data_IF_935580053878
#
_entry.id   IF_935580053878
#
_cell.length_a   1.000
_cell.length_b   1.000
_cell.length_c   1.000
_cell.angle_alpha   90.00
_cell.angle_beta   90.00
_cell.angle_gamma   90.00
#
_symmetry.space_group_name_H-M   'P 1'
#
loop_
_entity.id
_entity.type
_entity.pdbx_description
1 polymer ?
#
# COMPACT_ATOMS: atom_id res chain seq x y z
N UNK A 1 -11.87 -2.08 -14.43
CA UNK A 1 -10.53 -1.68 -13.19
C UNK A 1 -9.37 -2.16 -14.28
N UNK A 2 -8.49 -1.34 -13.81
CA UNK A 2 -6.95 -1.87 -14.31
C UNK A 2 -5.67 -2.27 -13.04
N UNK A 3 -6.07 -3.72 -13.79
CA UNK A 3 -5.22 -4.30 -12.66
C UNK A 3 -3.42 -5.01 -13.16
N UNK A 4 -2.80 -5.35 -11.54
CA UNK A 4 -1.21 -5.23 -12.20
C UNK A 4 -0.69 -6.70 -11.56
N UNK A 5 0.28 -6.76 -11.51
CA UNK A 5 0.94 -7.99 -10.53
C UNK A 5 2.01 -7.10 -10.08
N UNK A 6 2.27 -7.50 -8.64
CA UNK A 6 3.55 -6.74 -8.19
C UNK A 6 4.49 -7.75 -7.93
N UNK A 7 5.90 -7.67 -7.90
CA UNK A 7 6.79 -8.51 -7.80
C UNK A 7 6.26 -9.56 -6.31
N UNK A 8 6.41 -7.92 -5.23
CA UNK A 8 6.12 -8.19 -3.74
C UNK A 8 6.04 -6.98 -3.46
N UNK A 9 5.49 -6.93 -2.02
CA UNK A 9 6.12 -5.67 -1.12
C UNK A 9 7.19 -5.66 -0.51
N UNK A 10 7.95 -4.51 -0.58
CA UNK A 10 9.33 -4.69 0.47
C UNK A 10 8.98 -4.18 1.81
N UNK A 11 9.46 -4.55 2.81
CA UNK A 11 9.41 -3.96 4.42
C UNK A 11 10.78 -4.02 4.55
N UNK A 12 11.43 -2.84 4.76
CA UNK A 12 12.97 -2.66 5.35
C UNK A 12 13.80 -3.35 4.40
N UNK A 13 13.41 -3.50 3.02
CA UNK A 13 14.36 -3.84 2.25
C UNK A 13 14.43 -5.71 1.89
N UNK A 14 13.64 -6.08 2.97
CA UNK A 14 13.10 -7.45 3.03
C UNK A 14 11.63 -7.70 2.11
N UNK A 15 11.70 -8.69 1.60
CA UNK A 15 10.09 -9.30 0.41
C UNK A 15 9.53 -9.45 1.67
N UNK A 16 8.42 -9.05 1.68
CA UNK A 16 7.05 -9.79 3.03
C UNK A 16 6.12 -10.61 1.49
N UNK A 17 6.54 -11.78 2.17
CA UNK A 17 5.76 -13.30 1.48
C UNK A 17 4.30 -13.25 1.70
N UNK A 18 4.06 -13.64 0.33
CA UNK A 18 2.64 -14.02 0.04
C UNK A 18 1.81 -12.14 -0.90
N UNK A 19 2.58 -11.17 -0.98
CA UNK A 19 2.71 -10.18 -1.18
C UNK A 19 2.22 -9.42 -2.67
N UNK A 20 2.87 -10.53 -3.71
CA UNK A 20 2.87 -10.40 -4.70
C UNK A 20 3.20 -11.69 -5.49
N UNK A 21 3.23 -11.32 -6.81
CA UNK A 21 3.43 -12.84 -7.73
C UNK A 21 2.63 -13.18 -8.95
N UNK A 22 2.41 -13.60 -9.73
CA UNK A 22 1.23 -13.85 -10.78
C UNK A 22 0.08 -14.68 -10.66
N UNK A 23 -0.33 -14.55 -9.13
CA UNK A 23 -1.93 -15.11 -8.83
C UNK A 23 -2.58 -14.08 -7.54
N UNK A 24 -1.32 -12.91 -7.58
CA UNK A 24 -1.52 -12.15 -6.68
C UNK A 24 -1.82 -10.77 -7.71
N UNK A 25 -3.31 -9.85 -7.43
CA UNK A 25 -3.77 -8.97 -8.60
C UNK A 25 -3.92 -7.50 -7.80
N UNK A 26 -3.44 -6.34 -8.11
CA UNK A 26 -3.75 -5.11 -7.50
C UNK A 26 -4.19 -4.39 -8.37
N UNK A 27 -5.77 -3.75 -8.18
CA UNK A 27 -6.55 -2.96 -8.88
C UNK A 27 -5.61 -1.63 -8.37
N UNK A 28 -5.56 -0.73 -9.06
CA UNK A 28 -4.76 0.54 -9.20
C UNK A 28 -5.29 1.43 -8.94
N UNK A 29 -6.50 2.63 -8.12
CA UNK A 29 -7.49 3.16 -7.77
C UNK A 29 -7.76 4.50 -7.31
N UNK A 30 -7.44 5.31 -7.73
CA UNK A 30 -7.78 6.96 -7.32
C UNK A 30 -8.76 7.20 -6.33
N UNK A 31 -9.76 6.29 -6.42
CA UNK A 31 -11.16 6.15 -5.67
C UNK A 31 -10.77 6.09 -4.43
N UNK A 32 -10.14 4.95 -4.18
CA UNK A 32 -9.67 4.27 -3.08
C UNK A 32 -8.20 4.85 -2.17
N UNK A 33 -8.65 5.94 -0.84
CA UNK A 33 -7.26 6.54 -0.30
C UNK A 33 -6.64 5.56 -0.02
N UNK A 34 -6.81 4.28 0.85
CA UNK A 34 -5.73 3.62 0.80
C UNK A 34 -5.36 2.31 0.74
N UNK A 35 -4.47 1.65 0.52
CA UNK A 35 -4.15 0.59 0.28
C UNK A 35 -4.69 -0.61 1.09
N UNK A 36 -5.15 -1.76 0.26
CA UNK A 36 -5.98 -3.16 0.66
C UNK A 36 -5.04 -4.11 0.41
N UNK A 37 -4.53 -4.76 1.22
CA UNK A 37 -3.30 -5.40 0.83
C UNK A 37 -3.07 -7.09 1.38
N UNK A 38 -2.80 -8.10 1.52
CA UNK A 38 -3.18 -9.49 1.94
C UNK A 38 -3.12 -9.21 3.62
N UNK A 39 -4.05 -9.83 4.05
CA UNK A 39 -3.89 -9.79 5.24
C UNK A 39 -2.55 -9.98 6.09
N UNK A 40 -1.84 -10.88 5.88
CA UNK A 40 -0.56 -11.27 6.33
C UNK A 40 0.60 -10.20 5.98
N UNK A 41 0.23 -9.38 5.10
CA UNK A 41 1.15 -8.48 4.68
C UNK A 41 0.91 -7.24 5.38
N UNK A 42 -0.29 -6.89 6.01
CA UNK A 42 -0.98 -5.54 6.16
C UNK A 42 -0.24 -5.80 7.39
N UNK A 43 -0.84 -7.25 8.39
CA UNK A 43 -0.18 -7.04 9.69
C UNK A 43 1.09 -6.80 9.86
N UNK A 44 2.04 -7.76 8.89
CA UNK A 44 3.83 -7.34 8.93
C UNK A 44 3.91 -6.35 8.73
N UNK A 45 3.64 -5.37 8.11
CA UNK A 45 3.83 -4.02 7.51
C UNK A 45 2.94 -2.98 9.07
N UNK A 46 2.21 -3.18 9.52
CA UNK A 46 1.88 -2.47 10.78
C UNK A 46 2.49 -2.17 11.85
N UNK A 47 2.91 -4.11 12.17
CA UNK A 47 3.44 -4.27 13.32
C UNK A 47 4.71 -3.64 13.64
N UNK A 48 5.70 -3.34 12.43
CA UNK A 48 6.53 -2.74 11.94
C UNK A 48 7.13 -1.09 12.66
N UNK A 49 6.10 -0.33 12.74
CA UNK A 49 5.41 0.66 12.93
C UNK A 49 5.92 1.29 14.43
N UNK A 50 6.56 2.23 15.12
CA UNK A 50 6.83 2.44 16.20
C UNK A 50 6.21 3.58 16.64
N UNK A 51 5.08 3.51 17.66
CA UNK A 51 4.60 2.02 18.40
C UNK A 51 3.81 1.30 16.98
N UNK A 52 3.97 0.19 16.91
CA UNK A 52 2.88 -0.87 16.05
C UNK A 52 1.88 0.23 16.28
N UNK A 53 0.75 -0.23 14.98
CA UNK A 53 -0.45 0.18 14.40
C UNK A 53 -1.36 -1.28 15.12
N UNK A 54 -2.70 -0.45 15.60
CA UNK A 54 -3.72 -1.65 15.78
C UNK A 54 -4.91 -1.77 14.95
N UNK A 55 -5.11 -2.77 14.75
CA UNK A 55 -6.60 -3.24 13.87
C UNK A 55 -7.64 -2.68 15.00
N UNK A 56 -8.63 -1.57 14.20
CA UNK A 56 -9.99 -1.67 15.05
C UNK A 56 -10.73 -1.97 13.59
N UNK A 57 -11.49 -3.03 14.50
CA UNK A 57 -12.46 -3.79 13.60
C UNK A 57 -13.81 -2.84 13.80
N UNK A 58 -14.06 -1.68 14.33
CA UNK A 58 -15.09 -0.90 14.64
C UNK A 58 -14.80 0.24 13.68
N UNK A 59 -13.61 0.62 13.24
CA UNK A 59 -13.34 1.54 12.10
C UNK A 59 -12.69 1.15 10.49
N UNK A 60 -12.77 -0.20 11.20
CA UNK A 60 -12.66 -0.82 9.56
C UNK A 60 -11.01 -0.78 8.89
N UNK A 61 -9.96 -0.05 10.20
CA UNK A 61 -8.72 0.03 9.98
C UNK A 61 -7.66 0.18 10.82
N UNK A 62 -6.54 -0.07 10.48
CA UNK A 62 -5.38 -0.06 11.21
C UNK A 62 -5.30 1.40 11.50
N UNK A 63 -5.55 1.27 13.40
CA UNK A 63 -5.35 3.10 13.84
C UNK A 63 -3.34 2.81 14.12
N UNK A 64 -2.93 4.36 13.89
CA UNK A 64 -1.58 4.33 14.11
C UNK A 64 -1.58 5.66 14.84
N UNK A 65 -0.52 5.65 16.07
CA UNK A 65 0.13 7.19 16.82
C UNK A 65 0.25 7.87 15.57
N UNK A 66 0.34 9.01 15.10
CA UNK A 66 0.18 10.34 14.22
C UNK A 66 1.58 10.48 14.13
N UNK A 67 2.60 10.27 15.00
CA UNK A 67 3.96 10.80 15.32
C UNK A 67 4.48 9.52 15.34
N UNK A 68 3.79 7.93 15.41
CA UNK A 68 4.83 6.98 14.67
C UNK A 68 5.72 7.32 13.98
N UNK A 69 6.59 6.49 14.08
CA UNK A 69 8.18 5.93 13.11
C UNK A 69 7.20 5.24 12.05
N UNK A 70 7.34 5.16 10.93
CA UNK A 70 6.61 4.85 9.63
C UNK A 70 8.36 3.62 9.53
N UNK A 71 7.66 2.24 8.92
CA UNK A 71 8.97 1.82 8.60
C UNK A 71 8.78 1.61 7.42
N UNK A 72 10.08 1.58 6.78
CA UNK A 72 10.17 1.63 4.96
C UNK A 72 9.92 0.52 4.33
N UNK A 73 8.68 0.77 3.72
CA UNK A 73 7.68 -0.08 2.55
C UNK A 73 7.95 0.57 1.07
N UNK A 74 7.87 -0.82 0.40
CA UNK A 74 8.08 -0.02 -1.10
C UNK A 74 7.19 -1.19 -1.59
N UNK A 75 6.55 -0.66 -3.01
CA UNK A 75 5.57 -1.88 -3.85
C UNK A 75 6.57 -2.42 -4.99
N UNK A 76 7.14 -3.18 -5.17
CA UNK A 76 8.10 -3.77 -6.20
C UNK A 76 7.23 -4.12 -7.41
N UNK A 77 7.39 -3.62 -8.83
CA UNK A 77 6.81 -4.22 -10.02
C UNK A 77 7.87 -4.39 -10.83
N UNK A 78 8.07 -5.25 -11.43
CA UNK A 78 9.26 -5.77 -12.48
C UNK A 78 10.31 -5.54 -11.83
N UNK A 79 10.85 -5.73 -10.29
CA UNK A 79 12.05 -5.94 -10.10
C UNK A 79 12.30 -4.53 -10.00
N UNK A 80 11.66 -3.45 -9.76
CA UNK A 80 11.74 -1.82 -9.81
C UNK A 80 11.05 -1.47 -8.66
N UNK A 81 11.67 -0.98 -7.51
CA UNK A 81 11.17 -0.70 -5.92
C UNK A 81 10.65 1.06 -6.07
N UNK A 82 9.53 1.29 -5.44
CA UNK A 82 8.65 2.35 -5.42
C UNK A 82 8.59 2.63 -4.05
N UNK A 83 8.95 2.91 -3.44
CA UNK A 83 9.02 3.51 -2.34
C UNK A 83 7.84 4.32 -1.62
N UNK A 84 7.26 4.34 -0.98
CA UNK A 84 6.20 5.48 0.00
C UNK A 84 6.75 5.70 0.50
N UNK A 85 6.31 7.48 0.23
CA UNK A 85 7.16 8.45 1.30
C UNK A 85 6.51 8.30 2.51
N UNK A 86 7.15 8.64 4.13
CA UNK A 86 6.82 8.76 5.67
C UNK A 86 5.23 9.14 5.63
N UNK A 87 5.10 10.39 4.60
CA UNK A 87 4.06 11.39 4.92
C UNK A 87 2.89 10.87 4.01
N UNK A 88 3.25 9.68 3.38
CA UNK A 88 1.79 9.15 2.74
C UNK A 88 1.26 7.56 3.39
N UNK A 89 1.82 7.53 4.70
CA UNK A 89 2.06 5.84 5.11
C UNK A 89 1.02 6.31 6.57
N UNK A 90 0.41 7.61 7.01
CA UNK A 90 -0.01 8.45 8.37
C UNK A 90 -1.05 8.98 7.73
N UNK A 91 -2.45 8.83 7.62
CA UNK A 91 -3.28 9.93 7.66
C UNK A 91 -4.18 10.12 8.58
N UNK A 92 -4.45 11.67 8.80
CA UNK A 92 -5.36 12.12 9.67
C UNK A 92 -6.29 12.02 9.34
N UNK A 93 -7.08 11.94 10.31
CA UNK A 93 -8.69 11.82 10.47
C UNK A 93 -9.10 13.14 10.68
N UNK A 94 -10.41 13.83 10.55
CA UNK A 94 -10.43 14.70 10.93
C UNK A 94 -11.49 14.76 12.18
N UNK A 95 -11.34 13.58 13.27
CA UNK A 95 -11.64 13.66 14.54
C UNK A 95 -10.09 13.86 15.60
N UNK A 96 -9.25 13.79 14.53
CA UNK A 96 -7.59 13.70 15.06
C UNK A 96 -6.84 12.50 15.24
N UNK A 97 -7.62 11.11 15.24
CA UNK A 97 -7.11 10.06 15.13
C UNK A 97 -6.10 9.62 13.85
N UNK A 98 -5.12 8.98 13.75
CA UNK A 98 -4.68 8.53 12.77
C UNK A 98 -4.67 6.96 12.23
N UNK A 99 -4.94 6.98 10.71
CA UNK A 99 -4.67 5.37 10.28
C UNK A 99 -3.50 4.99 9.32
N UNK A 100 -3.11 4.02 9.28
CA UNK A 100 -1.97 3.43 8.33
C UNK A 100 -2.53 3.53 6.97
N UNK A 101 -1.90 4.04 5.95
CA UNK A 101 -2.26 3.43 4.49
C UNK A 101 -2.15 2.44 4.30
N UNK A 102 -1.64 1.37 5.03
CA UNK A 102 -1.68 -0.36 4.35
C UNK A 102 -2.92 -0.91 5.55
N UNK A 103 -3.72 -1.32 4.54
CA UNK A 103 -4.83 -1.91 5.28
C UNK A 103 -5.26 -3.01 5.00
N UNK A 104 -6.18 -4.07 6.03
CA UNK A 104 -6.47 -5.40 5.53
C UNK A 104 -7.57 -5.36 4.47
N UNK A 105 -6.89 -5.77 3.49
CA UNK A 105 -7.91 -6.27 2.53
C UNK A 105 -8.58 -7.73 2.20
N UNK A 106 -8.31 -8.14 3.34
CA UNK A 106 -8.84 -9.46 3.48
C UNK A 106 -7.50 -10.75 3.11
N UNK A 107 -8.24 -12.08 3.12
CA UNK A 107 -7.35 -13.54 2.90
C UNK A 107 -8.82 -14.27 1.60
N UNK A 108 -8.02 -14.04 0.50
CA UNK A 108 -9.23 -15.23 -0.88
C UNK A 108 -8.40 -15.77 -0.83
N UNK A 109 -9.18 -17.18 -1.16
CA UNK A 109 -8.62 -18.38 -1.48
C UNK A 109 -8.85 -18.78 -3.13
N UNK A 110 -9.74 -17.89 -3.98
CA UNK A 110 -9.77 -18.37 -4.92
C UNK A 110 -8.97 -17.52 -6.31
N UNK A 111 -8.96 -16.26 -5.56
CA UNK A 111 -8.27 -14.96 -6.41
C UNK A 111 -8.37 -13.58 -5.51
N UNK A 112 -6.59 -13.75 -5.19
CA UNK A 112 -6.28 -12.53 -4.66
C UNK A 112 -6.14 -11.29 -5.16
N UNK A 113 -7.54 -11.04 -4.70
CA UNK A 113 -7.36 -9.28 -5.77
C UNK A 113 -7.59 -7.90 -4.59
N UNK A 114 -6.41 -7.00 -5.34
CA UNK A 114 -5.88 -6.07 -3.76
C UNK A 114 -6.31 -4.68 -4.59
N UNK A 115 -6.08 -3.61 -3.55
CA UNK A 115 -6.16 -2.34 -3.91
C UNK A 115 -4.65 -1.59 -3.76
N UNK A 116 -4.18 -0.70 -4.63
CA UNK A 116 -3.29 0.29 -4.55
C UNK A 116 -4.03 1.46 -4.66
N UNK A 117 -4.17 1.99 -3.46
CA UNK A 117 -4.86 3.27 -3.89
C UNK A 117 -4.46 5.11 -3.72
N UNK A 118 -4.66 5.58 -3.48
CA UNK A 118 -4.22 7.26 -3.57
C UNK A 118 -2.71 7.10 -3.00
N UNK A 119 -2.75 6.05 -1.91
CA UNK A 119 -1.65 6.43 -1.11
C UNK A 119 -0.10 5.81 -1.97
N UNK A 120 -0.62 4.90 -2.50
CA UNK A 120 0.44 4.44 -3.63
C UNK A 120 0.81 5.21 -4.79
N UNK A 121 -0.25 5.91 -5.23
CA UNK A 121 -0.45 6.78 -6.48
C UNK A 121 0.39 8.04 -6.29
N UNK A 122 0.46 8.69 -5.00
CA UNK A 122 1.06 9.93 -4.66
C UNK A 122 2.37 9.74 -4.81
N UNK A 123 2.96 8.73 -5.00
CA UNK A 123 3.86 8.21 -4.95
C UNK A 123 5.04 8.01 -6.31
N UNK A 124 3.87 7.71 -7.19
CA UNK A 124 4.40 7.19 -8.64
C UNK A 124 3.45 7.95 -9.59
N UNK A 125 4.04 8.51 -10.64
CA UNK A 125 2.99 8.58 -11.44
C UNK A 125 2.95 7.60 -12.94
N UNK A 126 1.40 7.30 -12.43
CA UNK A 126 0.62 6.40 -13.67
C UNK A 126 -0.04 6.99 -14.81
N UNK A 127 1.22 6.40 -15.83
CA UNK A 127 0.67 6.61 -17.16
C UNK A 127 -0.84 5.16 -17.46
N UNK A 128 -2.15 5.31 -17.64
CA UNK A 128 -2.91 4.59 -18.31
C UNK A 128 -2.80 4.52 -19.82
N UNK A 129 -2.08 3.47 -20.19
CA UNK A 129 -2.58 3.07 -21.47
C UNK A 129 -3.90 2.51 -22.27
N UNK A 130 -4.67 3.07 -22.59
CA UNK A 130 -5.81 2.33 -23.13
C UNK A 130 -5.89 1.99 -24.15
N UNK A 131 -4.80 2.41 -25.33
CA UNK A 131 -5.13 1.69 -26.74
C UNK A 131 -4.53 0.06 -26.01
N UNK A 132 -3.63 0.34 -25.54
CA UNK A 132 -2.37 -0.97 -25.04
C UNK A 132 -3.07 -1.93 -23.93
N UNK A 133 -4.32 -1.98 -23.20
CA UNK A 133 -4.49 -1.73 -22.18
C UNK A 133 -3.12 -1.96 -20.93
N UNK A 134 -2.43 -1.60 -21.03
CA UNK A 134 -1.30 -1.59 -20.01
C UNK A 134 -0.55 -0.37 -18.95
N UNK A 135 -0.07 -0.42 -18.19
CA UNK A 135 -0.20 0.70 -17.11
C UNK A 135 1.57 0.55 -17.06
N UNK A 136 1.98 1.76 -16.94
CA UNK A 136 3.43 2.23 -16.60
C UNK A 136 3.78 2.83 -15.51
N UNK A 137 4.83 3.40 -14.52
CA UNK A 137 4.84 3.99 -13.00
C UNK A 137 6.34 4.36 -13.41
N UNK A 138 6.61 5.64 -12.96
CA UNK A 138 7.62 6.31 -12.42
C UNK A 138 7.83 6.89 -11.26
N UNK A 139 8.97 6.65 -10.36
CA UNK A 139 8.69 7.38 -9.25
C UNK A 139 8.78 8.58 -9.26
N UNK A 140 8.07 9.48 -8.32
CA UNK A 140 8.37 11.15 -8.15
C UNK A 140 9.16 11.32 -7.13
N UNK A 141 9.75 12.27 -7.39
CA UNK A 141 10.43 13.19 -6.12
C UNK A 141 10.12 13.47 -5.16
N UNK A 142 10.59 13.07 -3.86
CA UNK A 142 10.19 13.28 -3.01
C UNK A 142 9.84 14.99 -2.78
N UNK A 143 8.72 15.27 -2.28
CA UNK A 143 7.83 16.99 -1.73
C UNK A 143 8.62 17.27 -0.81
N UNK A 144 8.87 18.56 -0.27
CA UNK A 144 8.88 18.97 1.04
C UNK A 144 7.81 19.00 1.51
N UNK A 145 7.47 18.90 2.66
CA UNK A 145 6.52 18.84 3.54
C UNK A 145 6.41 20.55 3.96
#
# INVERSE_FOLDING_TARGET
>A
FYTINIAHLSLNNAPVSGSGGSAIEYIIDSGTTLNYIPTSAAAAINAAFVPPAKYSAAGGAYIVACNATVPAVSVVIEGTAFPIHALDMVLRNSDGTCVSAWNDGGASSSRDLYILGEAFMKNVVSLFDVGAASMQFAGREFYAG
#
